data_IF_751489438903
#
_entry.id   IF_751489438903
#
_cell.length_a   1.000
_cell.length_b   1.000
_cell.length_c   1.000
_cell.angle_alpha   90.00
_cell.angle_beta   90.00
_cell.angle_gamma   90.00
#
_symmetry.space_group_name_H-M   'P 1'
#
loop_
_entity.id
_entity.type
_entity.pdbx_description
1 polymer ?
#
# COMPACT_ATOMS: atom_id res chain seq x y z
N UNK A 1 -33.33 -9.49 -4.83
CA UNK A 1 -32.06 -10.18 -4.39
C UNK A 1 -31.33 -8.45 -4.98
N UNK A 2 -30.56 -8.32 -3.81
CA UNK A 2 -29.43 -6.88 -3.85
C UNK A 2 -28.04 -7.79 -4.05
N UNK A 3 -28.06 -7.41 -5.63
CA UNK A 3 -26.70 -8.26 -6.60
C UNK A 3 -25.66 -6.84 -6.01
N UNK A 4 -25.06 -7.60 -4.58
CA UNK A 4 -24.20 -6.98 -3.96
C UNK A 4 -22.76 -5.89 -4.71
N UNK A 5 -22.99 -4.83 -4.77
CA UNK A 5 -22.19 -4.08 -5.59
C UNK A 5 -20.50 -4.99 -5.38
N UNK A 6 -19.76 -5.59 -6.16
CA UNK A 6 -18.40 -6.03 -6.46
C UNK A 6 -17.16 -5.04 -6.00
N UNK A 7 -16.46 -4.61 -4.82
CA UNK A 7 -16.12 -3.80 -4.76
C UNK A 7 -14.88 -3.83 -5.70
N UNK A 8 -14.70 -4.52 -6.17
CA UNK A 8 -13.68 -4.83 -7.54
C UNK A 8 -13.75 -4.74 -8.51
N UNK A 9 -15.13 -4.08 -9.70
CA UNK A 9 -15.81 -3.89 -10.58
C UNK A 9 -15.00 -2.78 -11.27
N UNK A 10 -14.51 -1.69 -10.30
CA UNK A 10 -14.61 -0.20 -10.11
C UNK A 10 -12.78 -0.16 -10.68
N UNK A 11 -11.84 -1.12 -10.33
CA UNK A 11 -10.05 -1.12 -10.27
C UNK A 11 -9.82 -0.59 -11.90
N UNK A 12 -10.32 -0.60 -12.88
CA UNK A 12 -9.41 -0.14 -13.99
C UNK A 12 -9.44 1.20 -14.45
N UNK A 13 -10.06 1.86 -13.33
CA UNK A 13 -9.55 3.66 -13.61
C UNK A 13 -9.48 4.63 -12.69
N UNK A 14 -9.10 4.22 -11.72
CA UNK A 14 -9.22 4.46 -10.52
C UNK A 14 -8.02 4.59 -9.34
N UNK A 15 -6.84 4.06 -9.91
CA UNK A 15 -5.79 3.69 -9.32
C UNK A 15 -4.77 4.09 -10.41
N UNK A 16 -3.47 5.08 -9.36
CA UNK A 16 -2.23 5.17 -10.34
C UNK A 16 -1.31 4.00 -9.97
N UNK A 17 -0.36 3.40 -10.74
CA UNK A 17 0.71 2.24 -10.46
C UNK A 17 2.19 3.29 -9.64
N UNK A 18 2.62 2.82 -8.47
CA UNK A 18 3.62 3.36 -7.68
C UNK A 18 4.74 2.54 -7.79
N UNK A 19 5.63 2.86 -8.77
CA UNK A 19 6.50 1.50 -8.83
C UNK A 19 8.23 2.05 -8.19
N UNK A 20 8.07 3.10 -7.42
CA UNK A 20 9.33 3.51 -6.41
C UNK A 20 8.58 3.59 -4.94
N UNK A 21 8.92 2.76 -4.09
CA UNK A 21 9.23 3.23 -2.53
C UNK A 21 9.29 4.46 -2.15
N UNK A 22 10.11 5.30 -2.85
CA UNK A 22 10.15 6.42 -2.08
C UNK A 22 9.20 7.53 -2.49
N UNK A 23 8.24 6.88 -3.16
CA UNK A 23 7.18 7.52 -3.32
C UNK A 23 5.45 6.77 -2.99
N UNK A 24 5.79 6.15 -2.30
CA UNK A 24 4.50 5.48 -1.52
C UNK A 24 4.32 6.16 -0.39
N UNK A 25 3.02 7.06 -0.20
CA UNK A 25 2.13 7.80 0.86
C UNK A 25 1.02 6.55 1.40
N UNK A 26 0.61 7.41 2.30
CA UNK A 26 -0.44 6.93 3.19
C UNK A 26 -1.89 7.31 2.28
N UNK A 27 -2.27 6.79 2.19
CA UNK A 27 -3.78 5.63 1.03
C UNK A 27 -3.40 4.93 0.37
N UNK A 28 -2.28 4.78 0.11
CA UNK A 28 -1.56 3.83 -0.73
C UNK A 28 -1.96 2.21 -0.98
N UNK A 29 -1.90 1.24 -1.52
CA UNK A 29 -2.11 -0.31 -1.35
C UNK A 29 -0.81 -0.81 -1.80
N UNK A 30 0.07 -1.18 -0.46
CA UNK A 30 1.41 -1.42 -0.97
C UNK A 30 1.35 -3.27 -0.74
N UNK A 31 2.14 -3.50 -1.75
CA UNK A 31 2.35 -5.46 -1.96
C UNK A 31 3.60 -5.31 -1.69
N UNK A 32 4.22 -6.30 -0.84
CA UNK A 32 5.12 -6.48 -0.37
C UNK A 32 5.44 -8.01 -0.91
N UNK A 33 6.92 -8.25 -1.17
CA UNK A 33 7.36 -9.88 -1.40
C UNK A 33 7.84 -9.85 -0.15
N UNK A 34 8.89 -11.38 -0.03
CA UNK A 34 9.64 -11.48 0.71
C UNK A 34 10.85 -11.50 -0.24
N UNK A 35 12.22 -12.02 0.58
CA UNK A 35 13.28 -11.76 -0.47
C UNK A 35 13.20 -12.87 -1.48
N UNK A 36 12.63 -13.91 -1.32
CA UNK A 36 12.85 -14.75 -2.36
C UNK A 36 11.48 -15.04 -3.78
N UNK A 37 10.35 -13.22 -3.33
CA UNK A 37 9.46 -13.01 -4.05
C UNK A 37 7.96 -14.48 -3.97
N UNK A 38 7.89 -15.20 -3.27
CA UNK A 38 7.27 -16.18 -3.05
C UNK A 38 6.26 -15.47 -2.13
N UNK A 39 6.12 -15.11 -1.04
CA UNK A 39 5.09 -14.45 -0.34
C UNK A 39 4.82 -12.87 -0.75
N UNK A 40 3.66 -12.57 -1.04
CA UNK A 40 3.22 -11.29 -1.29
C UNK A 40 2.20 -10.92 -0.10
N UNK A 41 2.30 -9.42 0.28
CA UNK A 41 1.33 -9.31 1.02
C UNK A 41 0.58 -8.22 0.85
N UNK A 42 -0.24 -7.48 0.56
CA UNK A 42 -0.84 -6.74 0.09
C UNK A 42 -2.10 -5.58 1.47
N UNK A 43 -1.58 -4.34 1.67
CA UNK A 43 -1.73 -3.27 2.75
C UNK A 43 -2.20 -1.99 2.38
N UNK A 44 -2.99 -1.21 3.34
CA UNK A 44 -3.28 0.43 3.00
C UNK A 44 -2.47 0.53 3.51
N UNK A 45 -1.79 1.64 3.30
CA UNK A 45 -0.34 2.48 4.26
C UNK A 45 -1.11 3.52 4.99
N UNK A 46 -1.24 3.79 6.44
CA UNK A 46 -1.90 4.50 7.14
C UNK A 46 -0.80 5.73 7.65
N UNK A 47 0.38 5.33 7.53
CA UNK A 47 1.67 6.36 7.51
C UNK A 47 2.89 5.60 7.01
N UNK A 48 4.26 7.11 6.79
CA UNK A 48 5.20 6.49 6.18
C UNK A 48 6.44 7.60 7.05
N UNK A 49 7.54 6.40 7.57
CA UNK A 49 8.70 7.21 7.95
C UNK A 49 10.08 6.48 7.20
N UNK A 50 10.64 7.65 6.84
CA UNK A 50 12.07 7.19 6.27
C UNK A 50 12.95 7.69 7.19
N UNK A 51 14.29 6.55 7.63
CA UNK A 51 15.07 7.04 8.41
C UNK A 51 16.34 6.36 8.32
N UNK A 52 17.62 6.34 8.01
CA UNK A 52 18.67 5.89 7.80
C UNK A 52 18.50 4.62 6.74
N UNK A 53 18.42 5.07 5.63
CA UNK A 53 18.19 4.26 4.60
C UNK A 53 17.06 3.32 4.54
N UNK A 54 15.83 3.12 5.72
CA UNK A 54 14.96 2.33 5.99
C UNK A 54 13.54 3.06 5.62
N UNK A 55 13.14 2.57 5.38
CA UNK A 55 11.40 2.95 5.05
C UNK A 55 10.23 1.87 5.95
N UNK A 56 9.73 2.83 6.88
CA UNK A 56 8.43 2.19 7.56
C UNK A 56 7.20 2.39 7.46
N UNK A 57 6.35 1.33 6.74
CA UNK A 57 4.96 1.44 6.68
C UNK A 57 4.53 0.83 7.20
N UNK A 58 3.28 1.99 8.09
CA UNK A 58 2.83 1.93 9.17
C UNK A 58 1.45 1.18 8.78
N UNK A 59 0.22 0.19 8.71
CA UNK A 59 -0.59 -0.65 8.37
C UNK A 59 -1.64 0.47 8.81
N UNK A 60 -2.50 0.93 8.23
CA UNK A 60 -3.95 1.68 8.20
C UNK A 60 -4.66 0.91 8.93
N UNK A 61 -5.12 1.62 10.25
CA UNK A 61 -6.17 0.66 11.53
C UNK A 61 -5.86 0.32 12.04
N UNK A 62 -4.86 -0.60 11.63
CA UNK A 62 -3.34 -1.33 13.26
C UNK A 62 -2.80 -0.95 13.65
N UNK A 63 -2.89 0.03 14.76
CA UNK A 63 -1.71 0.32 16.05
C UNK A 63 -0.76 -0.01 15.67
N UNK A 64 0.65 0.60 16.06
CA UNK A 64 1.77 0.17 16.12
C UNK A 64 2.44 -1.13 15.34
N UNK A 65 1.40 -1.45 13.99
CA UNK A 65 1.79 -2.28 12.94
C UNK A 65 2.66 -1.48 12.16
N UNK A 66 3.82 -2.40 11.26
CA UNK A 66 4.51 -1.97 10.17
C UNK A 66 5.01 -3.07 9.94
N UNK A 67 5.43 -2.64 8.55
CA UNK A 67 6.37 -3.06 7.71
C UNK A 67 7.90 -2.31 7.47
N UNK A 68 8.92 -2.77 7.83
CA UNK A 68 10.45 -2.36 7.58
C UNK A 68 10.69 -2.65 6.07
N UNK A 69 11.37 -1.81 5.37
CA UNK A 69 11.86 -2.00 3.63
C UNK A 69 13.36 -1.50 3.95
N UNK A 70 14.27 -2.07 3.14
CA UNK A 70 16.12 -1.78 3.13
C UNK A 70 16.55 -2.64 4.52
N UNK A 71 18.27 -2.02 4.28
CA UNK A 71 18.98 -3.00 5.20
C UNK A 71 18.87 -4.30 5.37
N UNK A 72 18.51 -5.13 6.69
CA UNK A 72 18.59 -6.70 6.45
C UNK A 72 17.14 -6.69 6.42
N UNK A 73 16.06 -6.33 6.41
CA UNK A 73 14.81 -7.02 6.13
C UNK A 73 14.78 -7.85 5.31
N UNK A 74 14.14 -8.94 5.41
CA UNK A 74 13.73 -10.04 4.39
C UNK A 74 12.29 -9.45 3.38
N UNK A 75 11.83 -8.47 3.91
CA UNK A 75 10.73 -7.72 2.72
C UNK A 75 11.00 -6.75 2.16
N UNK A 76 10.76 -6.52 0.40
CA UNK A 76 11.25 -5.88 -0.39
C UNK A 76 9.54 -5.20 -1.15
N UNK A 77 9.76 -4.30 -1.39
CA UNK A 77 8.93 -3.79 -1.63
C UNK A 77 8.67 -4.61 -3.19
N UNK A 78 7.56 -4.61 -3.77
CA UNK A 78 7.01 -5.41 -5.61
C UNK A 78 6.26 -3.64 -6.11
N UNK A 79 5.21 -3.53 -5.57
CA UNK A 79 4.26 -2.56 -5.79
C UNK A 79 3.88 -1.52 -4.88
N UNK A 80 3.14 -0.72 -5.61
CA UNK A 80 1.87 -0.11 -5.12
C UNK A 80 0.66 0.95 -6.21
N UNK A 81 -0.22 0.64 -5.15
CA UNK A 81 -1.69 1.57 -5.81
C UNK A 81 -1.61 2.70 -5.19
N UNK A 82 -1.75 4.02 -5.94
CA UNK A 82 -2.56 4.92 -5.20
C UNK A 82 -3.54 5.06 -5.85
N UNK A 83 -4.84 5.12 -4.69
CA UNK A 83 -6.65 5.60 -5.80
C UNK A 83 -6.12 6.85 -5.46
N UNK A 84 -6.91 7.24 -6.80
CA UNK A 84 -7.00 8.08 -7.08
C UNK A 84 -8.51 8.69 -6.26
N UNK A 85 -7.96 10.04 -5.84
CA UNK A 85 -8.98 10.53 -4.89
C UNK A 85 -10.35 10.66 -5.33
N UNK A 86 -12.10 9.77 -5.18
CA UNK A 86 -13.13 10.40 -5.42
C UNK A 86 -13.04 11.38 -4.70
N UNK A 87 -13.52 12.79 -5.22
CA UNK A 87 -14.22 13.84 -4.99
C UNK A 87 -15.56 13.35 -3.89
N UNK A 88 -15.21 12.82 -2.98
CA UNK A 88 -16.46 12.05 -2.40
C UNK A 88 -16.28 13.34 -0.71
N UNK A 89 -17.43 13.99 -1.14
CA UNK A 89 -17.82 14.81 0.23
C UNK A 89 -16.85 15.69 0.78
N UNK A 90 -17.22 17.05 -0.09
CA UNK A 90 -17.09 18.36 0.14
C UNK A 90 -18.80 18.62 0.87
N UNK A 91 -19.00 18.56 1.97
CA UNK A 91 -20.56 18.86 2.07
C UNK A 91 -19.95 20.09 3.32
#
# INVERSE_FOLDING_TARGET
MNGKDNPWKNVAGVYYHVDCLSDVAPGDVVYLSNAGGSLMVAYKVGSVVRCNGLTHLYVSGLTGRKYTIGGASTMRFHEARRPVADKVGEK
#
